data_IF_759516697675
#
_entry.id   IF_759516697675
#
_cell.length_a   1.000
_cell.length_b   1.000
_cell.length_c   1.000
_cell.angle_alpha   90.00
_cell.angle_beta   90.00
_cell.angle_gamma   90.00
#
_symmetry.space_group_name_H-M   'P 1'
#
loop_
_entity.id
_entity.type
_entity.pdbx_description
1 polymer ?
#
# COMPACT_ATOMS: atom_id res chain seq x y z
N UNK A 1 -29.97 18.58 14.19
CA UNK A 1 -28.73 17.35 14.33
C UNK A 1 -28.41 16.86 13.44
N UNK A 2 -27.46 16.53 12.95
CA UNK A 2 -27.41 16.03 11.76
C UNK A 2 -26.26 14.70 12.52
N UNK A 3 -26.87 13.39 12.48
CA UNK A 3 -25.70 12.31 13.15
C UNK A 3 -24.54 12.18 11.88
N UNK A 4 -23.57 11.46 11.89
CA UNK A 4 -22.79 11.64 11.63
C UNK A 4 -22.87 10.33 10.91
N UNK A 5 -22.60 10.53 9.26
CA UNK A 5 -22.78 9.07 8.19
C UNK A 5 -21.28 7.92 9.23
N UNK A 6 -22.42 7.42 9.33
CA UNK A 6 -21.36 5.77 9.69
C UNK A 6 -21.05 5.16 8.15
N UNK A 7 -19.86 6.36 7.80
CA UNK A 7 -19.09 4.91 6.46
C UNK A 7 -18.44 3.50 7.11
N UNK A 8 -19.70 2.44 6.59
CA UNK A 8 -19.19 1.36 6.78
C UNK A 8 -17.75 1.19 6.59
N UNK A 9 -16.65 1.45 7.35
CA UNK A 9 -15.34 1.10 7.31
C UNK A 9 -15.24 -0.43 7.09
N UNK A 10 -15.51 -1.20 5.52
CA UNK A 10 -14.44 -2.29 5.35
C UNK A 10 -12.98 -2.26 6.22
N UNK A 11 -12.93 -3.50 6.70
CA UNK A 11 -11.43 -3.10 6.96
C UNK A 11 -10.56 -3.10 5.47
N UNK A 12 -9.26 -2.04 5.53
CA UNK A 12 -9.00 -1.91 3.85
C UNK A 12 -8.33 -3.48 3.01
N UNK A 13 -8.32 -4.40 3.99
CA UNK A 13 -8.36 -5.56 3.15
C UNK A 13 -9.02 -6.27 2.51
N UNK A 14 -10.49 -5.76 2.90
CA UNK A 14 -11.54 -5.98 2.36
C UNK A 14 -12.38 -5.12 1.26
N UNK A 15 -11.70 -4.41 0.62
CA UNK A 15 -12.24 -3.26 -0.49
C UNK A 15 -11.65 -3.70 -2.07
N UNK A 16 -12.65 -3.72 -2.29
CA UNK A 16 -12.39 -4.08 -3.80
C UNK A 16 -12.45 -2.77 -5.01
N UNK A 17 -11.12 -3.03 -5.68
CA UNK A 17 -10.82 -2.50 -6.52
C UNK A 17 -11.75 -1.43 -7.55
N UNK A 18 -11.97 -0.48 -7.18
CA UNK A 18 -12.86 0.18 -8.17
C UNK A 18 -12.46 0.95 -9.37
N UNK A 19 -12.36 0.25 -10.01
CA UNK A 19 -11.35 0.71 -11.68
C UNK A 19 -11.99 0.13 -12.65
N UNK A 20 -12.07 -0.40 -14.02
CA UNK A 20 -12.35 -1.08 -15.23
C UNK A 20 -11.45 -2.11 -15.67
N UNK A 21 -12.65 -3.08 -16.01
CA UNK A 21 -11.65 -3.91 -16.68
C UNK A 21 -10.30 -4.17 -17.29
N UNK A 22 -9.81 -2.67 -18.16
CA UNK A 22 -8.69 -2.41 -18.56
C UNK A 22 -7.18 -2.34 -17.42
N UNK A 23 -8.13 -1.63 -16.50
CA UNK A 23 -7.40 -1.37 -15.74
C UNK A 23 -7.01 -2.36 -14.31
N UNK A 24 -7.58 -3.23 -14.37
CA UNK A 24 -7.81 -4.35 -13.73
C UNK A 24 -6.84 -5.23 -14.22
N UNK A 25 -6.80 -5.28 -15.59
CA UNK A 25 -6.10 -6.02 -16.46
C UNK A 25 -4.47 -5.89 -16.54
N UNK A 26 -4.19 -4.05 -16.43
CA UNK A 26 -2.90 -3.82 -16.42
C UNK A 26 -2.45 -4.05 -14.83
N UNK A 27 -3.46 -3.27 -13.92
CA UNK A 27 -2.41 -3.89 -12.11
C UNK A 27 -2.31 -5.23 -12.21
N UNK A 28 -3.37 -6.35 -12.74
CA UNK A 28 -2.59 -7.63 -12.64
C UNK A 28 -1.57 -7.77 -13.59
N UNK A 29 -1.48 -7.55 -15.01
CA UNK A 29 -0.65 -8.00 -15.54
C UNK A 29 1.00 -7.42 -15.34
N UNK A 30 1.23 -6.19 -14.74
CA UNK A 30 2.09 -5.07 -13.98
C UNK A 30 2.59 -6.06 -12.39
N UNK A 31 1.44 -6.47 -11.72
CA UNK A 31 2.34 -7.71 -10.80
C UNK A 31 2.86 -8.83 -11.13
N UNK A 32 2.61 -9.57 -12.25
CA UNK A 32 2.98 -10.38 -12.62
C UNK A 32 4.32 -10.26 -12.94
N UNK A 33 4.04 -8.92 -13.56
CA UNK A 33 5.70 -8.53 -14.45
C UNK A 33 6.90 -8.07 -13.78
N UNK A 34 6.40 -7.58 -12.64
CA UNK A 34 7.09 -7.62 -11.36
C UNK A 34 7.35 -9.10 -10.10
N UNK A 35 6.98 -9.78 -10.92
CA UNK A 35 7.26 -11.09 -10.23
C UNK A 35 6.45 -11.84 -9.04
N UNK A 36 5.58 -11.34 -9.13
CA UNK A 36 4.11 -11.79 -7.91
C UNK A 36 3.46 -13.10 -8.48
N UNK A 37 3.54 -14.25 -7.68
CA UNK A 37 2.62 -15.15 -8.22
C UNK A 37 1.29 -14.95 -8.89
N UNK A 38 0.76 -15.87 -9.44
CA UNK A 38 -0.41 -15.96 -10.49
C UNK A 38 -1.35 -15.26 -9.20
N UNK A 39 -1.71 -15.88 -8.30
CA UNK A 39 -2.61 -15.85 -7.43
C UNK A 39 -2.79 -14.26 -6.30
N UNK A 40 -1.18 -13.89 -6.47
CA UNK A 40 -1.15 -12.56 -5.82
C UNK A 40 -1.40 -11.82 -6.88
N UNK A 41 -1.52 -11.75 -8.24
CA UNK A 41 -1.42 -11.05 -9.29
C UNK A 41 -3.04 -10.82 -9.34
N UNK A 42 -3.87 -11.84 -9.28
CA UNK A 42 -5.07 -11.71 -9.04
C UNK A 42 -5.73 -11.16 -8.05
N UNK A 43 -5.59 -11.43 -6.39
CA UNK A 43 -5.44 -10.72 -5.56
C UNK A 43 -5.05 -8.67 -5.57
N UNK A 44 -4.11 -8.88 -6.21
CA UNK A 44 -4.03 -7.07 -6.94
C UNK A 44 -4.57 -6.51 -7.79
N UNK A 45 -5.09 -7.33 -8.91
CA UNK A 45 -6.33 -7.03 -9.54
C UNK A 45 -7.67 -6.61 -8.78
N UNK A 46 -7.85 -7.50 -7.74
CA UNK A 46 -9.28 -7.67 -7.26
C UNK A 46 -9.40 -6.19 -5.85
N UNK A 47 -7.91 -5.80 -5.80
CA UNK A 47 -7.98 -5.01 -4.25
C UNK A 47 -7.03 -4.20 -4.33
N UNK A 48 -6.33 -3.85 -5.76
CA UNK A 48 -5.49 -2.78 -5.92
C UNK A 48 -4.15 -2.93 -5.10
N UNK A 49 -3.97 -3.59 -4.35
CA UNK A 49 -2.69 -3.78 -3.47
C UNK A 49 -2.24 -5.18 -3.94
N UNK A 50 -0.57 -4.77 -3.43
CA UNK A 50 0.38 -6.05 -3.85
C UNK A 50 2.00 -6.20 -3.25
N UNK A 51 2.44 -7.03 -2.74
CA UNK A 51 4.02 -6.83 -2.15
C UNK A 51 4.75 -6.87 -3.50
N UNK A 52 6.07 -5.75 -2.95
CA UNK A 52 7.24 -6.18 -3.93
C UNK A 52 7.85 -5.73 -2.84
N UNK A 53 8.74 -7.00 -3.37
CA UNK A 53 9.94 -6.83 -2.21
C UNK A 53 9.77 -6.62 -0.42
N UNK A 54 9.98 -5.73 0.26
CA UNK A 54 9.35 -5.50 1.69
C UNK A 54 8.44 -4.35 1.67
N UNK A 55 7.71 -4.23 0.38
CA UNK A 55 7.14 -2.90 0.64
C UNK A 55 5.73 -3.42 0.09
N UNK A 56 4.27 -2.80 0.36
CA UNK A 56 3.40 -2.96 0.37
C UNK A 56 2.95 -1.78 -0.81
N UNK A 57 2.54 -2.10 -2.06
CA UNK A 57 1.97 -1.24 -3.15
C UNK A 57 0.90 -0.97 -3.25
N UNK A 58 -0.07 0.63 -3.30
CA UNK A 58 -0.95 0.45 -3.50
C UNK A 58 -1.52 0.96 -5.02
N UNK A 59 -2.31 0.73 -5.28
CA UNK A 59 -3.04 1.45 -6.88
C UNK A 59 -4.32 1.91 -6.92
N UNK A 60 -4.78 2.87 -6.82
CA UNK A 60 -6.16 3.04 -7.41
C UNK A 60 -6.15 4.35 -8.60
N UNK A 61 -7.25 3.73 -9.00
CA UNK A 61 -7.93 4.71 -10.40
C UNK A 61 -8.66 5.85 -9.82
N UNK A 62 -7.85 7.10 -10.62
CA UNK A 62 -9.06 8.28 -10.60
C UNK A 62 -10.11 7.59 -11.43
N UNK A 63 -11.26 9.33 -11.25
CA UNK A 63 -12.46 8.99 -11.94
C UNK A 63 -12.65 9.04 -13.26
N UNK A 64 -11.37 9.24 -14.00
CA UNK A 64 -10.96 9.34 -15.41
C UNK A 64 -10.54 8.17 -15.96
N UNK A 65 -9.75 7.86 -15.12
CA UNK A 65 -9.09 6.46 -15.09
C UNK A 65 -7.38 6.76 -16.24
N UNK A 66 -7.69 7.64 -17.10
CA UNK A 66 -6.40 7.96 -17.25
C UNK A 66 -5.26 8.32 -16.34
N UNK A 67 -5.75 8.55 -15.54
CA UNK A 67 -4.56 8.51 -14.42
C UNK A 67 -4.72 7.69 -13.19
N UNK A 68 -3.42 6.81 -12.54
CA UNK A 68 -3.42 6.20 -11.65
C UNK A 68 -2.91 6.88 -10.24
N UNK A 69 -3.45 6.48 -8.92
CA UNK A 69 -2.89 6.87 -7.82
C UNK A 69 -1.44 5.81 -7.21
N UNK A 70 -0.16 5.64 -7.81
CA UNK A 70 0.88 4.97 -6.66
C UNK A 70 0.84 5.14 -5.19
N UNK A 71 0.53 4.12 -4.70
CA UNK A 71 1.04 4.33 -3.13
C UNK A 71 1.96 3.02 -2.56
N UNK A 72 2.93 3.70 -1.81
CA UNK A 72 3.83 2.44 -1.07
C UNK A 72 3.85 2.83 0.22
N UNK A 73 3.58 1.78 1.37
CA UNK A 73 3.54 2.27 2.76
C UNK A 73 4.80 2.23 3.23
N UNK A 74 4.34 3.09 4.60
CA UNK A 74 6.05 3.31 4.72
C UNK A 74 6.38 2.86 6.41
N UNK A 75 5.02 1.58 6.77
CA UNK A 75 5.09 1.21 8.08
C UNK A 75 4.41 2.18 9.10
N UNK A 76 3.80 1.37 9.71
CA UNK A 76 2.95 2.27 10.99
C UNK A 76 3.80 2.89 11.68
N UNK A 77 5.13 2.73 12.26
CA UNK A 77 5.95 3.86 12.57
C UNK A 77 6.54 5.08 12.19
N UNK A 78 6.32 5.16 10.93
CA UNK A 78 6.70 6.33 10.17
C UNK A 78 6.50 7.69 10.47
N UNK A 79 5.00 7.92 11.38
CA UNK A 79 5.09 9.21 11.56
C UNK A 79 4.58 8.69 13.10
N UNK A 80 5.24 7.72 14.10
CA UNK A 80 5.63 7.91 15.05
C UNK A 80 6.91 8.91 15.97
N UNK A 81 7.51 9.43 15.05
CA UNK A 81 8.18 10.23 15.34
C UNK A 81 7.99 11.99 15.07
N UNK A 82 7.69 12.06 16.08
CA UNK A 82 6.96 13.98 15.95
C UNK A 82 7.74 14.23 14.90
N UNK A 83 9.08 14.58 14.82
CA UNK A 83 9.90 15.45 14.25
C UNK A 83 10.64 14.89 13.11
N UNK A 84 10.03 13.15 12.72
CA UNK A 84 9.85 12.69 11.30
C UNK A 84 8.67 13.05 10.49
N UNK A 85 7.52 13.58 11.27
CA UNK A 85 6.09 13.79 10.69
C UNK A 85 6.21 15.28 10.30
N UNK A 86 7.22 15.79 11.26
CA UNK A 86 7.27 17.81 10.73
C UNK A 86 7.86 17.42 9.73
N UNK A 87 8.93 16.78 9.51
CA UNK A 87 10.31 16.61 8.04
C UNK A 87 9.49 16.51 6.63
N UNK A 88 8.36 15.44 7.27
CA UNK A 88 7.74 14.46 5.53
C UNK A 88 6.69 16.12 5.50
N UNK A 89 6.28 16.82 6.14
CA UNK A 89 5.27 17.28 6.15
C UNK A 89 5.81 18.79 5.28
N UNK A 90 7.06 19.42 5.64
CA UNK A 90 7.79 19.96 5.05
C UNK A 90 8.71 19.68 3.71
N UNK A 91 8.98 18.63 3.81
CA UNK A 91 9.36 18.37 2.35
C UNK A 91 8.16 18.21 1.65
N UNK A 92 6.88 17.80 1.50
CA UNK A 92 6.17 17.66 0.86
C UNK A 92 5.80 18.66 -0.44
N UNK A 93 6.33 19.69 -0.18
CA UNK A 93 6.15 20.44 -1.10
C UNK A 93 7.30 20.58 -2.13
N UNK A 94 8.63 20.02 -1.96
CA UNK A 94 9.96 20.41 -2.43
C UNK A 94 9.12 18.76 -3.21
N UNK A 95 9.14 17.33 -2.99
CA UNK A 95 8.66 16.26 -3.69
C UNK A 95 7.70 16.39 -4.85
N UNK A 96 7.09 17.22 -4.08
CA UNK A 96 5.27 17.27 -5.53
C UNK A 96 6.35 17.91 -6.59
N UNK A 97 6.85 19.12 -6.16
CA UNK A 97 7.04 19.72 -7.17
C UNK A 97 8.15 18.89 -7.96
N UNK A 98 9.51 18.11 -7.80
CA UNK A 98 10.21 17.38 -8.30
C UNK A 98 10.25 16.19 -8.52
N UNK A 99 9.37 15.27 -8.12
CA UNK A 99 9.33 13.71 -8.81
C UNK A 99 7.33 13.93 -8.41
N UNK A 100 6.79 14.59 -8.53
CA UNK A 100 4.94 14.35 -8.30
C UNK A 100 4.52 13.31 -6.98
N UNK A 101 5.45 13.38 -6.01
CA UNK A 101 5.42 12.26 -4.66
C UNK A 101 5.26 13.40 -3.36
N UNK A 102 4.43 13.03 -2.68
CA UNK A 102 3.59 13.48 -1.63
C UNK A 102 3.99 12.25 -0.35
N UNK A 103 4.36 12.58 1.22
CA UNK A 103 3.78 11.69 2.11
C UNK A 103 2.42 12.35 2.51
N UNK A 104 1.91 10.89 2.91
CA UNK A 104 0.33 11.05 3.27
C UNK A 104 0.31 10.24 4.44
N UNK A 105 -1.23 10.38 5.00
CA UNK A 105 -2.05 9.60 5.88
C UNK A 105 -2.67 8.52 5.03
N UNK A 106 -2.65 7.65 4.76
CA UNK A 106 -3.80 6.72 4.07
C UNK A 106 -4.49 5.72 4.82
N UNK A 107 -5.87 5.38 4.36
CA UNK A 107 -6.23 4.49 5.23
C UNK A 107 -5.58 3.06 6.09
N UNK A 108 -4.68 3.10 5.63
CA UNK A 108 -3.67 1.96 6.49
C UNK A 108 -2.75 2.49 6.94
N UNK A 109 -2.38 3.74 6.96
CA UNK A 109 -1.23 3.90 7.51
C UNK A 109 -0.43 5.26 6.63
N UNK A 110 0.70 5.41 6.82
CA UNK A 110 2.04 6.43 6.46
C UNK A 110 2.30 5.42 5.28
N UNK A 111 2.29 6.66 4.16
CA UNK A 111 2.83 5.92 2.80
C UNK A 111 3.17 7.47 2.16
N UNK A 112 3.91 6.84 1.08
CA UNK A 112 4.27 7.89 -0.09
C UNK A 112 3.26 7.39 -1.03
N UNK A 113 2.89 8.97 -1.79
CA UNK A 113 1.61 8.90 -3.17
C UNK A 113 1.88 9.65 -4.04
N UNK A 114 2.08 9.17 -4.89
CA UNK A 114 2.21 10.28 -6.35
C UNK A 114 0.94 9.56 -7.23
N UNK A 115 0.94 10.71 -8.45
CA UNK A 115 0.46 10.09 -9.58
C UNK A 115 1.16 9.32 -10.80
N UNK A 116 0.36 8.25 -11.66
CA UNK A 116 0.86 7.91 -12.52
C UNK A 116 0.20 8.08 -13.62
N UNK A 117 0.39 8.20 -14.47
CA UNK A 117 -0.48 8.09 -16.03
C UNK A 117 -1.05 6.70 -15.95
N UNK A 118 -2.12 6.10 -16.46
CA UNK A 118 -2.56 4.61 -17.15
C UNK A 118 -2.05 4.82 -18.65
N UNK A 119 -0.51 4.29 -18.55
CA UNK A 119 0.07 3.83 -19.67
C UNK A 119 -0.20 2.11 -19.41
N UNK A 120 0.95 2.11 -20.01
CA UNK A 120 1.21 0.13 -21.03
C UNK A 120 1.60 -0.23 -19.22
N UNK A 121 2.07 -1.07 -19.13
CA UNK A 121 2.76 -2.58 -18.08
C UNK A 121 3.67 -2.28 -17.72
N UNK A 122 4.63 -1.88 -18.70
CA UNK A 122 6.10 -1.46 -18.37
C UNK A 122 6.19 -0.07 -18.00
N UNK A 123 5.15 1.13 -18.39
CA UNK A 123 5.08 2.20 -17.57
C UNK A 123 5.25 2.46 -16.15
N UNK A 124 3.84 1.76 -15.58
CA UNK A 124 3.55 1.06 -14.84
C UNK A 124 4.44 0.39 -13.48
N UNK A 125 4.91 -0.69 -14.05
CA UNK A 125 5.96 -1.17 -13.30
C UNK A 125 7.13 -0.71 -13.16
N UNK A 126 7.19 0.43 -14.01
CA UNK A 126 8.44 1.33 -13.46
C UNK A 126 8.04 2.40 -12.68
N UNK A 127 6.99 3.09 -12.64
CA UNK A 127 6.22 3.81 -11.48
C UNK A 127 6.35 3.07 -10.00
N UNK A 128 6.18 2.09 -10.25
CA UNK A 128 5.79 0.82 -8.83
C UNK A 128 7.29 0.94 -8.09
N UNK A 129 8.33 0.42 -9.08
CA UNK A 129 10.20 -0.11 -8.77
C UNK A 129 10.46 1.74 -8.11
N UNK A 130 9.87 3.01 -9.22
CA UNK A 130 10.46 4.31 -8.84
C UNK A 130 10.23 4.90 -7.35
N UNK A 131 8.57 4.15 -7.30
CA UNK A 131 8.65 4.51 -5.72
C UNK A 131 8.76 3.93 -4.46
N UNK A 132 9.25 2.47 -5.04
CA UNK A 132 9.83 1.76 -3.80
C UNK A 132 11.02 1.85 -3.59
N UNK A 133 11.52 2.45 -4.40
CA UNK A 133 13.26 3.04 -4.20
C UNK A 133 13.49 4.28 -3.38
N UNK A 134 12.27 5.08 -4.02
CA UNK A 134 11.66 6.57 -3.12
C UNK A 134 11.55 6.41 -1.61
N UNK A 135 11.16 5.15 -1.18
CA UNK A 135 10.38 4.92 0.03
C UNK A 135 11.73 4.03 0.75
N UNK A 136 12.41 3.94 -0.08
CA UNK A 136 13.49 2.66 0.45
C UNK A 136 14.50 3.67 1.26
N UNK A 137 15.07 4.71 0.10
CA UNK A 137 15.32 6.01 0.66
C UNK A 137 15.18 6.82 1.67
N UNK A 138 13.66 6.51 2.39
CA UNK A 138 13.23 7.49 3.48
C UNK A 138 13.16 6.10 4.60
N UNK A 139 13.37 5.16 4.52
CA UNK A 139 12.84 3.80 5.61
C UNK A 139 13.45 4.50 6.21
N UNK A 140 13.16 3.73 7.88
CA UNK A 140 13.97 3.53 9.15
C UNK A 140 15.00 2.37 9.28
N UNK A 141 16.11 2.60 9.72
CA UNK A 141 16.80 1.66 9.64
C UNK A 141 16.51 0.83 11.08
N UNK A 142 15.85 -0.59 11.41
CA UNK A 142 15.77 -1.38 12.55
C UNK A 142 14.40 -1.72 12.68
N UNK A 143 13.54 -1.69 11.76
CA UNK A 143 12.48 -2.94 12.08
C UNK A 143 12.27 -3.72 11.22
N UNK A 144 12.42 -4.71 11.44
CA UNK A 144 12.12 -6.04 11.07
C UNK A 144 10.21 -6.19 11.39
N UNK A 145 9.62 -5.63 10.02
CA UNK A 145 8.68 -6.48 10.05
C UNK A 145 8.10 -7.72 11.06
N UNK A 146 7.39 -7.66 11.95
CA UNK A 146 7.11 -8.86 12.97
C UNK A 146 6.33 -9.93 11.92
N UNK A 147 7.18 -10.75 10.99
CA UNK A 147 6.75 -12.24 10.55
C UNK A 147 5.37 -12.80 11.44
N UNK A 148 4.53 -13.10 10.48
CA UNK A 148 3.18 -13.26 11.57
C UNK A 148 3.64 -14.44 12.59
N UNK A 149 3.31 -13.95 13.90
CA UNK A 149 2.89 -15.01 15.07
C UNK A 149 2.06 -16.07 15.01
N UNK A 150 2.16 -17.20 14.67
CA UNK A 150 0.57 -17.72 14.51
C UNK A 150 0.18 -18.45 15.69
N UNK A 151 -0.43 -17.49 16.24
CA UNK A 151 -1.54 -18.03 17.50
C UNK A 151 -1.76 -19.50 17.32
N UNK A 152 -1.18 -20.07 17.97
CA UNK A 152 -1.22 -21.50 18.35
C UNK A 152 -1.12 -21.50 20.07
N UNK A 153 -2.13 -21.38 20.27
CA UNK A 153 -2.84 -21.57 21.60
C UNK A 153 -3.18 -23.08 22.16
N UNK A 154 -2.35 -23.50 22.19
CA UNK A 154 -2.69 -24.91 22.83
C UNK A 154 -2.85 -24.91 24.24
N UNK A 155 -4.09 -25.08 24.78
CA UNK A 155 -4.45 -25.10 26.25
C UNK A 155 -4.64 -26.61 26.26
N UNK A 156 -3.44 -27.46 26.58
CA UNK A 156 -2.94 -28.75 27.46
C UNK A 156 -3.06 -28.10 29.12
N UNK A 157 -4.53 -27.96 29.67
CA UNK A 157 -4.66 -28.34 31.25
C UNK A 157 -5.54 -30.03 30.68
N UNK A 158 -4.36 -31.13 31.55
CA UNK A 158 -5.40 -32.18 31.97
C UNK A 158 -6.17 -32.51 32.56
N UNK A 159 -7.85 -33.52 32.11
CA UNK A 159 -8.64 -34.04 32.81
C UNK A 159 -8.15 -35.54 33.09
N UNK A 160 -7.69 -35.31 34.69
CA UNK A 160 -8.19 -36.89 35.25
C UNK A 160 -7.16 -37.80 35.31
N UNK A 161 -6.33 -38.11 36.27
CA UNK A 161 -6.17 -39.35 37.53
C UNK A 161 -5.20 -38.86 38.10
N UNK A 162 -5.60 -39.36 39.38
CA UNK A 162 -5.99 -40.31 40.22
C UNK A 162 -6.77 -39.57 41.27
#
# INVERSE_FOLDING_TARGET
MNAPATLSEKPASEQEFEASGTVIALVRETALKLGAAPEQAREAARTGRFELESHRVGVAANADEDTLLLSVDLGDAYFADPARSAAALAANMHLFVKIGVVFARGLGGPVLVGRWPAGDVDALANGVRQMAAIAQGFAVPGHPEAAGAPANTVAAVGASQE
#
